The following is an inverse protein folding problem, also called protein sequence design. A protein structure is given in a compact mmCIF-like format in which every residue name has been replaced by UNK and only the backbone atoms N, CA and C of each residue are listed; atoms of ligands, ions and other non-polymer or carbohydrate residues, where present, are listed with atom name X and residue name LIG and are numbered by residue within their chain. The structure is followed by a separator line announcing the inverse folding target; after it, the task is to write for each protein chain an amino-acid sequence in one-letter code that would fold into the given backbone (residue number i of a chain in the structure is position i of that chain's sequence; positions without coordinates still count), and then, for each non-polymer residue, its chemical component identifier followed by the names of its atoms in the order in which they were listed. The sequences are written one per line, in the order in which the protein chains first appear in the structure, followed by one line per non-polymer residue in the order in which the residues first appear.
data_IF_541747119756
#
_entry.id   IF_541747119756
#
_cell.length_a   1.000
_cell.length_b   1.000
_cell.length_c   1.000
_cell.angle_alpha   90.00
_cell.angle_beta   90.00
_cell.angle_gamma   90.00
#
_symmetry.space_group_name_H-M   'P 1'
#
loop_
_entity.id
_entity.type
_entity.pdbx_description
1 polymer ?
#
# COMPACT_ATOMS: atom_id res chain seq x y z
N UNK A 1 -1.72 -5.46 -2.14
CA UNK A 1 -2.19 -7.13 -2.25
C UNK A 1 -0.97 -7.43 -0.58
N UNK A 2 -1.58 -8.14 0.39
CA UNK A 2 -0.44 -8.77 1.26
C UNK A 2 -1.37 -10.31 1.69
N UNK A 3 -0.61 -11.28 2.48
CA UNK A 3 -1.74 -12.08 2.69
C UNK A 3 -1.85 -12.00 4.85
N UNK A 4 -1.44 -11.30 5.19
CA UNK A 4 -1.20 -11.03 6.84
C UNK A 4 -2.51 -9.56 6.17
N UNK A 5 -3.85 -9.54 6.95
CA UNK A 5 -4.68 -8.55 7.10
C UNK A 5 -4.41 -7.44 8.28
N UNK A 6 -3.35 -7.98 8.91
CA UNK A 6 -3.27 -6.85 10.08
C UNK A 6 -1.57 -5.79 9.51
N UNK A 7 -1.03 -6.18 8.06
CA UNK A 7 -0.04 -5.34 7.17
C UNK A 7 -0.76 -4.39 6.57
N UNK A 8 -2.00 -4.98 5.93
CA UNK A 8 -2.91 -4.02 5.29
C UNK A 8 -3.46 -2.96 5.66
N UNK A 9 -3.99 -3.08 6.70
CA UNK A 9 -4.17 -2.27 7.61
C UNK A 9 -3.15 -1.15 8.36
N UNK A 10 -2.18 -1.53 8.79
CA UNK A 10 -1.11 -1.20 9.35
C UNK A 10 -0.68 -0.16 8.02
N UNK A 11 -0.05 -0.40 6.95
CA UNK A 11 0.33 0.45 5.91
C UNK A 11 -0.33 1.19 5.29
N UNK A 12 -1.75 1.25 5.22
CA UNK A 12 -2.74 2.35 4.84
C UNK A 12 -2.68 3.98 5.80
N UNK A 13 -2.72 2.94 6.98
CA UNK A 13 -2.77 3.74 8.33
C UNK A 13 -0.99 4.69 8.53
N UNK A 14 -0.20 3.74 7.92
CA UNK A 14 0.57 4.62 7.89
C UNK A 14 1.25 5.38 6.88
N UNK A 15 0.90 5.22 5.29
CA UNK A 15 0.64 6.50 4.49
C UNK A 15 0.01 7.45 4.80
N UNK A 16 -1.08 7.10 5.42
CA UNK A 16 -2.06 8.42 5.84
C UNK A 16 -1.54 9.18 7.05
N UNK A 17 -0.72 8.67 8.09
CA UNK A 17 0.02 9.26 8.73
C UNK A 17 1.01 10.10 8.23
N UNK A 18 2.02 9.94 6.87
CA UNK A 18 3.04 10.05 6.54
C UNK A 18 2.51 11.02 5.48
N UNK A 19 1.05 11.40 4.72
CA UNK A 19 0.15 12.15 4.11
C UNK A 19 0.19 13.44 5.27
N UNK A 20 -0.48 13.65 6.40
CA UNK A 20 -0.43 14.42 7.00
C UNK A 20 0.51 15.20 7.66
N UNK A 21 1.66 14.53 7.91
CA UNK A 21 3.14 14.88 8.17
C UNK A 21 3.39 15.93 7.15
N UNK A 22 3.71 15.57 5.82
CA UNK A 22 3.50 15.76 4.56
C UNK A 22 3.06 17.52 4.72
N UNK A 23 1.97 17.51 4.83
CA UNK A 23 0.41 18.94 4.83
C UNK A 23 1.04 19.77 5.63
N UNK A 24 1.31 18.96 7.04
CA UNK A 24 2.12 20.23 8.10
C UNK A 24 3.08 20.72 7.89
N UNK A 25 3.70 20.05 7.25
CA UNK A 25 5.44 20.57 6.41
C UNK A 25 5.18 22.01 4.96
N UNK A 26 3.90 21.77 4.39
CA UNK A 26 3.15 22.09 3.07
C UNK A 26 3.88 21.73 1.80
N UNK A 27 3.81 20.68 1.95
CA UNK A 27 4.42 19.76 0.40
C UNK A 27 3.21 19.23 0.22
N UNK A 28 2.07 19.04 0.71
CA UNK A 28 0.74 18.03 0.37
C UNK A 28 -0.33 19.11 1.04
N UNK A 29 -1.35 19.75 -0.11
CA UNK A 29 -2.87 20.08 0.65
C UNK A 29 -3.54 18.82 1.39
N UNK A 30 -3.61 19.35 2.64
CA UNK A 30 -4.41 18.30 3.56
C UNK A 30 -5.72 17.65 3.21
N UNK A 31 -6.31 18.74 1.77
CA UNK A 31 -7.79 18.81 1.63
C UNK A 31 -7.78 17.53 0.69
N UNK A 32 -6.72 17.57 0.15
CA UNK A 32 -6.48 16.39 -1.09
C UNK A 32 -6.28 14.75 -0.52
N UNK A 33 -5.78 14.93 0.90
CA UNK A 33 -5.41 13.26 1.30
C UNK A 33 -6.52 12.60 1.56
N UNK A 34 -8.02 12.57 1.62
CA UNK A 34 -8.97 11.81 1.57
C UNK A 34 -9.07 11.08 -0.11
N UNK A 35 -8.78 11.84 -1.30
CA UNK A 35 -8.55 11.47 -2.48
C UNK A 35 -7.24 10.63 -2.59
N UNK A 36 -6.09 10.84 -2.35
CA UNK A 36 -4.93 10.50 -2.34
C UNK A 36 -5.25 8.95 -1.83
N UNK A 37 -5.64 8.79 -0.57
CA UNK A 37 -5.51 8.00 0.13
C UNK A 37 -6.63 6.69 -0.52
N UNK A 38 -8.21 7.11 -1.21
CA UNK A 38 -9.40 6.36 -1.51
C UNK A 38 -8.11 5.89 -3.06
N UNK A 39 -7.64 5.74 -3.51
CA UNK A 39 -7.06 5.55 -4.55
C UNK A 39 -6.12 4.00 -4.33
N UNK A 40 -5.95 3.77 -3.02
CA UNK A 40 -5.33 2.65 -2.60
C UNK A 40 -6.41 1.48 -2.18
N UNK A 41 -6.65 0.71 -2.92
CA UNK A 41 -6.83 -0.52 -3.05
C UNK A 41 -6.31 -1.85 -1.78
N UNK A 42 -6.53 -2.33 -0.98
CA UNK A 42 -5.99 -3.02 -0.02
C UNK A 42 -6.78 -4.49 -0.70
N UNK A 43 -5.94 -5.71 -0.17
CA UNK A 43 -6.85 -6.57 -0.79
C UNK A 43 -5.72 -8.00 -0.38
N UNK A 44 -6.39 -9.32 -0.16
CA UNK A 44 -5.42 -10.42 0.60
C UNK A 44 -5.83 -11.47 -0.90
N UNK A 45 -6.64 -10.90 -1.53
CA UNK A 45 -6.73 -11.65 -2.49
C UNK A 45 -5.56 -11.39 -3.95
N UNK A 46 -5.41 -12.38 -4.77
CA UNK A 46 -4.92 -12.04 -6.19
C UNK A 46 -5.51 -12.24 -6.86
N UNK A 47 -7.09 -12.40 -7.00
CA UNK A 47 -7.34 -12.54 -8.43
C UNK A 47 -7.98 -10.76 -8.77
N UNK A 48 -7.77 -9.94 -7.03
CA UNK A 48 -7.99 -8.59 -7.54
C UNK A 48 -7.13 -7.76 -7.84
N UNK A 49 -5.41 -8.32 -8.47
CA UNK A 49 -4.93 -8.11 -9.57
C UNK A 49 -4.87 -8.28 -10.78
N UNK A 50 -5.99 -8.65 -10.85
CA UNK A 50 -6.69 -8.80 -12.68
C UNK A 50 -6.63 -7.76 -13.22
N UNK A 51 -6.01 -7.49 -14.39
CA UNK A 51 -6.25 -6.13 -14.85
C UNK A 51 -5.33 -5.16 -14.62
N UNK A 52 -4.63 -5.33 -13.77
CA UNK A 52 -3.38 -4.59 -13.55
C UNK A 52 -2.06 -4.60 -14.77
N UNK A 53 -1.88 -3.62 -15.26
CA UNK A 53 -1.18 -3.60 -16.77
C UNK A 53 0.29 -3.42 -15.72
N UNK A 54 0.65 -3.48 -14.75
CA UNK A 54 2.20 -3.20 -13.92
C UNK A 54 1.38 -3.83 -12.47
N UNK A 55 2.68 -5.04 -12.03
CA UNK A 55 3.02 -5.05 -10.66
C UNK A 55 4.10 -5.23 -10.55
N UNK A 56 4.22 -5.15 -9.25
CA UNK A 56 5.68 -4.68 -8.87
C UNK A 56 5.92 -5.23 -7.29
N UNK A 57 6.58 -5.98 -7.24
CA UNK A 57 7.04 -7.18 -5.99
C UNK A 57 7.57 -6.48 -5.26
N UNK A 58 6.99 -6.31 -3.57
CA UNK A 58 7.91 -6.13 -2.48
C UNK A 58 7.55 -6.49 -1.55
N UNK A 59 8.03 -8.07 -1.54
CA UNK A 59 7.87 -9.00 -0.69
C UNK A 59 9.30 -8.93 -0.41
N UNK A 60 9.64 -9.66 0.85
CA UNK A 60 10.92 -9.80 1.65
C UNK A 60 11.72 -11.28 1.26
N UNK A 61 12.72 -10.61 0.32
CA UNK A 61 13.63 -11.86 -0.04
C UNK A 61 13.88 -12.87 0.70
N UNK A 62 13.29 -14.02 0.77
CA UNK A 62 13.65 -15.41 0.77
C UNK A 62 14.06 -16.09 -0.04
N UNK A 63 15.43 -16.48 -0.01
CA UNK A 63 15.95 -17.38 -1.02
C UNK A 63 15.47 -19.11 -1.04
N UNK A 64 15.07 -19.44 0.55
CA UNK A 64 14.93 -20.84 0.57
C UNK A 64 13.19 -21.33 0.13
N UNK A 65 12.29 -20.75 -0.31
CA UNK A 65 11.14 -20.59 -0.63
C UNK A 65 11.30 -21.04 -2.42
N UNK A 66 12.62 -20.45 -2.64
CA UNK A 66 12.73 -20.90 -4.56
C UNK A 66 13.03 -22.21 -5.24
N UNK A 67 13.00 -23.23 -3.83
CA UNK A 67 13.91 -24.59 -3.85
C UNK A 67 13.03 -25.67 -3.86
N UNK A 68 11.78 -25.38 -3.53
CA UNK A 68 10.68 -26.50 -3.50
C UNK A 68 9.37 -26.07 -3.92
#
# INVERSE_FOLDING_TARGET
FDIAPEQLEKSVNGIGKNLVRQAEKGHVDAAAIPGIIGRIRATQQMEDLSGCDIAIEAVTEREELKFD
#
